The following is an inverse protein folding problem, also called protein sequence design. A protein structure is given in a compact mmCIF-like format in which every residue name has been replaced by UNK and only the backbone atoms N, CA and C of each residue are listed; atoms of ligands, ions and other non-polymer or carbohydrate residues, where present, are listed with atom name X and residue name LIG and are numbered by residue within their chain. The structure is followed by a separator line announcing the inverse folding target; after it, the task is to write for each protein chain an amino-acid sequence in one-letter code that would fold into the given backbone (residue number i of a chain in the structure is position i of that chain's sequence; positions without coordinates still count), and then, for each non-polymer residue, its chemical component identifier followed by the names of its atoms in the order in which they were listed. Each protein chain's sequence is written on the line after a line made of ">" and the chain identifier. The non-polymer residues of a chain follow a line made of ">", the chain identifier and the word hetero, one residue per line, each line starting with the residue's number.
data_IF_435063606329
#
_entry.id   IF_435063606329
#
_cell.length_a   1.000
_cell.length_b   1.000
_cell.length_c   1.000
_cell.angle_alpha   90.00
_cell.angle_beta   90.00
_cell.angle_gamma   90.00
#
_symmetry.space_group_name_H-M   'P 1'
#
loop_
_entity.id
_entity.type
_entity.pdbx_description
1 polymer ?
#
# COMPACT_ATOMS: atom_id res chain seq x y z
N UNK A 1 -33.25 1.63 -22.38
CA UNK A 1 -31.55 2.41 -21.92
C UNK A 1 -31.66 2.51 -20.66
N UNK A 2 -30.19 2.26 -19.93
CA UNK A 2 -30.43 2.43 -18.48
C UNK A 2 -30.07 3.44 -18.21
N UNK A 3 -30.57 4.29 -17.59
CA UNK A 3 -30.15 5.57 -16.99
C UNK A 3 -28.83 6.29 -16.57
N UNK A 4 -28.16 7.47 -17.35
CA UNK A 4 -26.66 7.73 -16.68
C UNK A 4 -26.67 7.32 -15.19
N UNK A 5 -27.61 7.46 -14.33
CA UNK A 5 -27.73 7.84 -12.78
C UNK A 5 -27.00 6.22 -12.97
N UNK A 6 -27.95 5.53 -12.96
CA UNK A 6 -27.92 3.59 -13.03
C UNK A 6 -26.29 3.23 -13.47
N UNK A 7 -26.24 4.00 -14.24
CA UNK A 7 -24.75 3.07 -14.77
C UNK A 7 -23.64 3.92 -13.78
N UNK A 8 -23.49 4.86 -13.82
CA UNK A 8 -22.67 6.01 -12.69
C UNK A 8 -22.63 4.59 -11.65
N UNK A 9 -24.03 4.47 -11.11
CA UNK A 9 -24.69 3.65 -9.66
C UNK A 9 -23.56 1.97 -9.71
N UNK A 10 -23.79 1.88 -11.01
CA UNK A 10 -23.15 0.31 -11.13
C UNK A 10 -21.91 0.20 -11.10
N UNK A 11 -21.19 1.45 -11.53
CA UNK A 11 -19.81 1.44 -11.86
C UNK A 11 -19.62 1.80 -9.97
N UNK A 12 -19.90 2.51 -9.25
CA UNK A 12 -19.91 3.12 -8.32
C UNK A 12 -19.58 1.54 -7.22
N UNK A 13 -20.59 0.84 -7.40
CA UNK A 13 -20.37 -0.43 -6.40
C UNK A 13 -19.64 -1.63 -7.20
N UNK A 14 -19.14 -1.50 -7.93
CA UNK A 14 -18.03 -2.50 -8.85
C UNK A 14 -16.96 -1.89 -8.75
N UNK A 15 -16.48 -0.57 -8.11
CA UNK A 15 -15.11 0.59 -7.68
C UNK A 15 -14.99 -0.24 -6.49
N UNK A 16 -16.09 0.11 -5.32
CA UNK A 16 -15.99 -0.29 -4.05
C UNK A 16 -15.92 -1.99 -3.69
N UNK A 17 -16.32 -2.83 -4.74
CA UNK A 17 -15.89 -4.23 -4.24
C UNK A 17 -14.22 -4.60 -4.41
N UNK A 18 -14.35 -3.98 -5.69
CA UNK A 18 -12.27 -3.40 -5.97
C UNK A 18 -11.57 -3.20 -5.19
N UNK A 19 -12.15 -1.98 -4.29
CA UNK A 19 -10.81 -1.46 -2.98
C UNK A 19 -11.41 -2.19 -1.90
N UNK A 20 -12.30 -2.89 -2.00
CA UNK A 20 -11.91 -3.64 -0.42
C UNK A 20 -11.50 -5.24 -0.50
N UNK A 21 -11.84 -5.39 -2.25
CA UNK A 21 -10.62 -6.72 -2.68
C UNK A 21 -9.12 -6.91 -2.18
N UNK A 22 -8.65 -5.45 -2.75
CA UNK A 22 -7.62 -4.94 -1.82
C UNK A 22 -7.29 -5.00 -1.22
N UNK A 23 -7.71 -4.87 0.23
CA UNK A 23 -7.65 -4.78 1.41
C UNK A 23 -7.70 -6.74 2.06
N UNK A 24 -8.59 -7.40 2.04
CA UNK A 24 -8.77 -8.47 1.84
C UNK A 24 -7.55 -9.57 1.33
N UNK A 25 -6.65 -8.81 0.30
CA UNK A 25 -5.72 -9.25 -0.75
C UNK A 25 -4.57 -8.83 0.91
N UNK A 26 -4.52 -7.64 1.59
CA UNK A 26 -3.19 -6.94 2.07
C UNK A 26 -3.27 -7.71 3.10
N UNK A 27 -4.36 -7.96 3.92
CA UNK A 27 -4.30 -8.99 5.05
C UNK A 27 -4.25 -10.74 4.68
N UNK A 28 -4.43 -11.32 3.77
CA UNK A 28 -3.69 -12.29 3.37
C UNK A 28 -2.11 -12.06 3.44
N UNK A 29 -1.78 -11.32 2.43
CA UNK A 29 -0.44 -11.65 2.32
C UNK A 29 0.61 -11.09 3.64
N UNK A 30 -0.26 -10.58 4.64
CA UNK A 30 0.41 -10.37 6.04
C UNK A 30 0.14 -11.23 6.91
N UNK A 31 -0.69 -12.01 6.39
CA UNK A 31 -0.73 -13.21 7.22
C UNK A 31 0.59 -14.51 6.72
N UNK A 32 0.41 -14.43 5.66
CA UNK A 32 2.06 -15.47 5.17
C UNK A 32 3.16 -14.96 5.63
N UNK A 33 3.63 -13.64 5.50
CA UNK A 33 4.34 -12.84 6.00
C UNK A 33 4.99 -13.22 7.64
N UNK A 34 3.72 -13.17 8.79
CA UNK A 34 3.61 -13.19 9.62
C UNK A 34 4.65 -14.91 9.50
N UNK A 35 3.32 -15.49 8.72
CA UNK A 35 3.92 -17.19 8.91
C UNK A 35 4.94 -17.45 8.74
N UNK A 36 5.89 -16.56 7.59
CA UNK A 36 7.23 -17.16 6.85
C UNK A 36 8.13 -15.89 7.92
N UNK A 37 8.17 -15.50 8.59
CA UNK A 37 9.00 -14.50 9.40
C UNK A 37 9.10 -14.89 10.38
N UNK A 38 8.27 -15.90 11.12
CA UNK A 38 8.38 -16.46 12.45
C UNK A 38 9.25 -17.92 11.77
N UNK A 39 8.65 -18.65 10.62
CA UNK A 39 9.39 -19.71 10.29
C UNK A 39 11.08 -19.80 10.12
N UNK A 40 11.13 -18.26 9.47
CA UNK A 40 12.70 -17.70 9.03
C UNK A 40 13.45 -17.84 10.69
N UNK A 41 12.59 -16.93 11.75
CA UNK A 41 13.31 -16.89 13.07
C UNK A 41 13.85 -18.28 13.93
N UNK A 42 12.67 -19.14 13.19
CA UNK A 42 13.03 -20.65 14.08
C UNK A 42 14.09 -21.15 13.41
N UNK A 43 14.57 -21.02 12.11
CA UNK A 43 15.79 -21.31 11.43
C UNK A 43 16.88 -20.55 11.68
N UNK A 44 16.61 -19.44 12.27
CA UNK A 44 18.06 -18.70 12.11
C UNK A 44 18.37 -18.75 13.51
N UNK A 45 17.38 -18.97 14.58
CA UNK A 45 17.73 -19.44 16.23
C UNK A 45 18.51 -20.39 16.25
N UNK A 46 18.27 -21.77 15.01
CA UNK A 46 18.59 -23.19 15.60
C UNK A 46 20.26 -23.03 15.27
N UNK A 47 21.03 -23.85 16.89
CA UNK A 47 22.36 -23.84 16.89
C UNK A 47 23.14 -24.14 15.60
N UNK A 48 22.28 -25.17 15.06
CA UNK A 48 22.53 -26.00 14.06
C UNK A 48 23.14 -25.59 12.95
N UNK A 49 22.63 -24.00 13.20
CA UNK A 49 22.55 -23.65 11.61
C UNK A 49 24.10 -22.61 11.35
N UNK A 50 24.76 -23.42 10.23
CA UNK A 50 26.02 -22.98 9.70
C UNK A 50 26.08 -22.06 8.98
N UNK A 51 24.74 -20.87 8.33
CA UNK A 51 24.95 -20.05 7.77
C UNK A 51 25.30 -18.55 8.50
N UNK A 52 25.56 -18.85 9.81
CA UNK A 52 25.30 -17.63 10.56
C UNK A 52 24.38 -16.58 10.57
N UNK A 53 25.28 -14.99 10.67
CA UNK A 53 23.94 -13.63 10.57
C UNK A 53 23.53 -13.59 9.22
N UNK A 54 24.26 -14.35 8.26
CA UNK A 54 23.47 -14.09 6.69
C UNK A 54 21.99 -13.80 6.77
N UNK A 55 21.57 -15.43 6.95
CA UNK A 55 19.86 -15.33 7.80
C UNK A 55 18.83 -14.14 8.29
N UNK A 56 19.80 -13.60 9.08
CA UNK A 56 18.76 -12.43 9.33
C UNK A 56 18.75 -11.05 8.21
N UNK A 57 19.61 -10.93 7.34
CA UNK A 57 19.81 -10.13 6.55
C UNK A 57 18.76 -10.49 5.04
N UNK A 58 19.00 -12.19 4.97
CA UNK A 58 17.81 -12.72 4.17
C UNK A 58 16.68 -12.25 4.55
N UNK A 59 16.20 -12.39 6.14
CA UNK A 59 14.85 -12.13 6.44
C UNK A 59 14.55 -10.21 6.22
N UNK A 60 15.42 -9.41 6.63
CA UNK A 60 15.01 -7.85 6.48
C UNK A 60 15.15 -7.44 4.94
N UNK A 61 15.43 -7.78 4.02
CA UNK A 61 15.83 -7.83 2.68
C UNK A 61 14.29 -7.91 2.12
N UNK A 62 14.17 -9.55 2.41
CA UNK A 62 12.41 -10.59 2.02
C UNK A 62 11.46 -9.17 2.29
N UNK A 63 11.67 -9.09 3.48
CA UNK A 63 10.36 -8.56 4.54
C UNK A 63 10.72 -6.88 3.69
N UNK A 64 11.50 -6.28 3.49
CA UNK A 64 11.50 -5.22 2.28
C UNK A 64 11.03 -4.70 1.50
N UNK A 65 11.43 -6.01 0.58
CA UNK A 65 10.82 -6.11 -0.78
C UNK A 65 8.77 -6.38 -0.99
N UNK A 66 8.50 -6.82 0.82
CA UNK A 66 7.55 -7.13 0.34
C UNK A 66 6.72 -5.99 1.26
N UNK A 67 7.43 -5.21 2.31
CA UNK A 67 6.77 -3.92 2.55
C UNK A 67 6.44 -3.27 1.33
N UNK A 68 7.89 -2.73 0.20
CA UNK A 68 7.66 -2.03 -1.11
C UNK A 68 6.31 -2.31 -1.63
N UNK A 69 6.25 -3.80 -2.14
CA UNK A 69 5.21 -4.01 -2.72
C UNK A 69 3.70 -4.05 -1.90
N UNK A 70 3.44 -4.05 -0.85
CA UNK A 70 2.10 -3.81 -0.54
C UNK A 70 2.16 -1.98 -0.59
N UNK A 71 3.18 -1.12 -0.46
CA UNK A 71 3.09 0.57 -0.60
C UNK A 71 2.91 0.48 -1.99
N UNK A 72 3.49 -0.19 -2.83
CA UNK A 72 2.61 0.09 -4.43
C UNK A 72 1.00 -0.57 -4.53
N UNK A 73 1.23 -1.20 -4.08
CA UNK A 73 -0.70 -1.99 -3.76
C UNK A 73 -1.22 -0.80 -3.58
N UNK A 74 -1.34 -0.11 -1.98
CA UNK A 74 -2.04 0.66 -1.51
C UNK A 74 -1.84 2.24 -2.56
N UNK A 75 -0.62 2.68 -3.27
CA UNK A 75 -0.68 3.43 -4.36
C UNK A 75 -1.98 3.33 -5.64
N UNK A 76 -1.93 1.97 -5.76
CA UNK A 76 -2.97 1.06 -7.16
C UNK A 76 -4.20 1.30 -6.87
N UNK A 77 -4.53 1.51 -5.30
CA UNK A 77 -5.87 1.03 -4.54
C UNK A 77 -6.37 2.67 -4.39
N UNK A 78 -5.11 3.83 -4.23
CA UNK A 78 -5.93 5.10 -3.77
C UNK A 78 -6.12 6.01 -5.32
N UNK A 79 -5.41 5.11 -6.28
CA UNK A 79 -5.89 5.26 -8.30
C UNK A 79 -7.17 5.02 -8.02
N UNK A 80 -8.27 4.18 -8.01
CA UNK A 80 -9.04 3.69 -7.97
C UNK A 80 -10.33 4.56 -6.99
N UNK A 81 -10.19 4.61 -5.82
CA UNK A 81 -10.45 5.58 -4.50
C UNK A 81 -10.92 7.35 -5.12
N UNK A 82 -9.91 7.83 -6.29
CA UNK A 82 -10.03 9.53 -6.73
C UNK A 82 -11.66 8.81 -7.10
N UNK A 83 -12.10 7.71 -8.26
CA UNK A 83 -12.84 7.67 -9.27
C UNK A 83 -14.28 7.20 -8.12
N UNK A 84 -13.81 6.68 -7.33
CA UNK A 84 -14.97 6.87 -5.99
C UNK A 84 -15.26 8.13 -5.47
N UNK A 85 -14.76 8.73 -5.17
CA UNK A 85 -14.69 9.86 -4.71
C UNK A 85 -15.37 11.30 -5.56
N UNK A 86 -15.44 11.16 -7.06
CA UNK A 86 -15.99 11.73 -7.64
C UNK A 86 -17.44 11.33 -8.38
N UNK A 87 -17.45 9.85 -8.45
CA UNK A 87 -18.91 9.44 -8.06
C UNK A 87 -19.83 9.61 -7.35
N UNK A 88 -19.40 9.85 -5.29
CA UNK A 88 -19.67 10.23 -4.62
C UNK A 88 -20.21 11.54 -4.38
N UNK A 89 -19.21 12.56 -5.16
CA UNK A 89 -19.70 13.71 -5.42
C UNK A 89 -20.56 14.47 -5.99
N UNK A 90 -20.89 13.61 -7.56
CA UNK A 90 -21.73 13.73 -8.08
C UNK A 90 -23.21 13.37 -7.41
N UNK A 91 -23.48 12.46 -7.11
CA UNK A 91 -24.81 12.04 -6.28
C UNK A 91 -24.43 12.77 -4.99
N UNK A 92 -23.81 13.63 -4.15
CA UNK A 92 -23.95 14.46 -3.56
C UNK A 92 -24.33 16.24 -4.17
N UNK A 93 -24.54 16.09 -5.35
CA UNK A 93 -24.51 17.20 -6.10
C UNK A 93 -23.45 18.62 -5.33
N UNK A 94 -22.18 17.99 -5.08
CA UNK A 94 -21.04 18.84 -4.07
C UNK A 94 -21.01 19.89 -5.00
N UNK A 95 -21.17 21.30 -4.83
CA UNK A 95 -20.48 22.18 -5.59
C UNK A 95 -18.95 22.31 -5.97
N UNK A 96 -18.20 21.95 -4.50
CA UNK A 96 -16.73 22.11 -4.87
C UNK A 96 -15.89 21.08 -5.69
N UNK A 97 -16.67 19.99 -6.06
CA UNK A 97 -15.93 19.22 -7.25
C UNK A 97 -15.49 19.55 -9.01
N UNK A 98 -14.50 19.52 -9.06
CA UNK A 98 -13.73 19.78 -10.06
C UNK A 98 -14.75 19.25 -11.33
N UNK A 99 -14.70 17.97 -11.16
CA UNK A 99 -15.45 17.25 -12.48
C UNK A 99 -16.99 17.13 -11.93
N UNK A 100 -17.35 18.01 -13.50
CA UNK A 100 -18.85 18.01 -13.09
C UNK A 100 -19.27 17.11 -14.33
N UNK A 101 -20.47 16.22 -13.64
CA UNK A 101 -21.29 15.54 -15.01
C UNK A 101 -20.20 14.40 -15.33
N UNK A 102 -19.54 13.42 -14.24
CA UNK A 102 -18.83 12.43 -15.39
C UNK A 102 -19.45 11.26 -15.87
N UNK A 103 -18.66 11.05 -17.18
CA UNK A 103 -19.32 10.07 -18.09
C UNK A 103 -18.89 8.78 -17.29
N UNK A 104 -19.95 7.54 -17.45
CA UNK A 104 -20.19 6.17 -16.76
C UNK A 104 -18.82 5.27 -17.58
N UNK A 105 -18.49 3.99 -16.87
CA UNK A 105 -17.61 3.13 -17.32
C UNK A 105 -16.47 3.70 -17.87
N UNK A 106 -15.57 5.13 -16.97
CA UNK A 106 -14.30 5.33 -16.95
C UNK A 106 -13.30 4.91 -16.08
N UNK A 107 -13.16 3.80 -16.14
CA UNK A 107 -12.27 3.59 -14.65
C UNK A 107 -10.79 3.34 -14.88
N UNK A 108 -10.84 3.07 -16.28
CA UNK A 108 -9.26 2.65 -16.65
C UNK A 108 -8.34 3.55 -16.96
N UNK A 109 -9.51 4.60 -17.54
CA UNK A 109 -8.53 5.62 -17.92
C UNK A 109 -8.48 6.88 -16.68
N UNK A 110 -9.30 6.48 -16.21
CA UNK A 110 -9.06 7.10 -15.09
C UNK A 110 -8.28 7.07 -13.37
N UNK A 111 -7.91 5.44 -13.77
CA UNK A 111 -6.68 5.23 -12.79
C UNK A 111 -5.45 5.47 -13.30
N UNK A 112 -5.11 5.70 -14.69
CA UNK A 112 -3.82 5.88 -15.08
C UNK A 112 -3.80 7.31 -15.11
N UNK A 113 -4.95 8.22 -15.22
CA UNK A 113 -5.04 9.68 -14.64
C UNK A 113 -4.31 10.14 -13.55
N UNK A 114 -5.56 9.17 -12.28
CA UNK A 114 -5.29 9.21 -11.09
C UNK A 114 -3.78 9.29 -10.70
N UNK A 115 -2.98 7.78 -10.99
CA UNK A 115 -2.15 7.37 -10.42
C UNK A 115 -0.61 8.18 -11.53
N UNK A 116 -1.15 8.48 -12.46
CA UNK A 116 0.25 9.73 -13.24
C UNK A 116 0.16 10.71 -12.92
N UNK A 117 -1.01 11.75 -13.06
CA UNK A 117 -1.14 13.06 -12.33
C UNK A 117 -1.12 13.39 -11.05
N UNK A 118 -1.89 12.75 -10.14
CA UNK A 118 -2.34 12.94 -9.25
C UNK A 118 -3.36 14.28 -9.19
N UNK A 119 -4.40 14.35 -10.07
CA UNK A 119 -4.89 16.08 -10.25
C UNK A 119 -5.84 15.77 -9.21
N UNK A 120 -5.98 17.33 -8.69
CA UNK A 120 -7.23 17.55 -7.20
C UNK A 120 -8.50 17.38 -8.05
N UNK A 121 -9.71 16.64 -6.98
CA UNK A 121 -11.00 16.33 -7.31
C UNK A 121 -11.89 17.62 -6.79
N UNK A 122 -11.51 18.17 -5.88
CA UNK A 122 -11.95 19.06 -4.86
C UNK A 122 -11.48 20.58 -5.30
N UNK A 123 -11.37 21.82 -5.02
CA UNK A 123 -11.20 22.85 -5.29
C UNK A 123 -10.38 23.44 -3.98
N UNK A 124 -10.92 22.59 -2.82
CA UNK A 124 -10.01 23.11 -1.69
C UNK A 124 -8.94 22.05 -1.01
N UNK A 125 -8.45 20.96 -2.31
CA UNK A 125 -7.27 19.93 -2.57
C UNK A 125 -6.05 20.71 -3.11
N UNK A 126 -6.71 21.46 -4.70
CA UNK A 126 -6.40 22.97 -5.06
C UNK A 126 -5.37 23.93 -4.05
N UNK A 127 -6.23 24.58 -3.14
CA UNK A 127 -6.07 25.38 -2.95
C UNK A 127 -5.23 25.65 -1.81
N UNK A 128 -5.47 24.64 -0.90
CA UNK A 128 -4.32 23.69 0.16
C UNK A 128 -3.08 23.37 -0.49
N UNK A 129 -3.16 23.27 -1.64
CA UNK A 129 -1.75 22.26 -2.16
C UNK A 129 -1.23 20.85 -1.96
N UNK A 130 -2.74 20.32 -1.67
CA UNK A 130 -2.45 18.88 -0.95
C UNK A 130 -2.50 17.97 -2.64
N UNK A 131 -2.62 18.28 -3.93
CA UNK A 131 -2.59 17.61 -4.72
C UNK A 131 -2.07 18.47 -5.73
N UNK A 132 -1.03 18.29 -6.65
CA UNK A 132 -0.70 17.04 -6.97
C UNK A 132 0.32 16.64 -6.69
N UNK A 133 0.82 15.13 -5.93
CA UNK A 133 1.92 14.68 -5.17
C UNK A 133 2.62 14.05 -6.45
N UNK A 134 3.84 14.00 -5.91
CA UNK A 134 4.97 13.44 -6.78
C UNK A 134 4.90 11.41 -6.46
N UNK A 135 5.24 10.70 -7.66
CA UNK A 135 5.08 9.91 -7.04
C UNK A 135 5.35 8.86 -6.08
N UNK A 136 6.60 9.74 -5.88
CA UNK A 136 7.85 8.93 -4.66
C UNK A 136 7.03 9.27 -3.39
N UNK A 137 6.53 10.75 -3.72
CA UNK A 137 5.83 11.14 -2.20
C UNK A 137 4.47 10.35 -1.92
N UNK A 138 3.54 9.89 -2.52
CA UNK A 138 2.65 8.79 -2.80
C UNK A 138 3.02 7.69 -2.21
N UNK A 139 4.09 7.20 -2.95
CA UNK A 139 4.22 5.69 -2.63
C UNK A 139 4.69 5.92 -0.64
N UNK A 140 5.67 6.89 -0.44
CA UNK A 140 6.17 7.27 0.77
C UNK A 140 5.28 7.90 1.76
N UNK A 141 4.17 7.85 1.46
CA UNK A 141 2.96 8.30 2.17
C UNK A 141 2.37 7.16 2.76
N UNK A 142 1.96 6.01 1.36
CA UNK A 142 1.26 5.07 1.68
C UNK A 142 2.35 4.18 2.31
N UNK A 143 3.56 3.75 2.11
CA UNK A 143 4.86 2.88 2.93
C UNK A 143 4.54 3.75 4.53
N UNK A 144 4.81 4.66 4.89
CA UNK A 144 4.64 5.07 6.37
C UNK A 144 3.63 4.79 6.88
N UNK A 145 2.19 4.67 6.66
CA UNK A 145 1.12 4.33 7.29
C UNK A 145 1.29 2.99 8.34
N UNK A 146 0.30 3.36 9.49
CA UNK A 146 0.19 2.78 10.53
C UNK A 146 0.03 1.29 10.19
N UNK A 147 -1.06 0.95 9.34
CA UNK A 147 -1.59 -0.27 9.19
C UNK A 147 -0.16 -1.00 7.87
N UNK A 148 0.48 -0.41 6.63
CA UNK A 148 1.76 -0.77 5.90
C UNK A 148 2.71 -0.76 6.45
N UNK A 149 3.29 0.37 7.06
CA UNK A 149 4.64 -0.19 8.07
C UNK A 149 4.95 -0.86 9.52
N UNK A 150 3.88 -1.31 9.83
CA UNK A 150 4.20 -1.76 11.42
C UNK A 150 4.72 -2.89 11.46
N UNK A 151 3.79 -4.08 10.66
CA UNK A 151 4.64 -5.33 10.51
C UNK A 151 5.79 -5.74 10.18
N UNK A 152 6.06 -4.86 9.22
CA UNK A 152 7.36 -4.68 8.42
C UNK A 152 8.77 -4.47 9.06
N UNK A 153 8.43 -3.47 9.81
CA UNK A 153 9.33 -2.48 10.65
C UNK A 153 9.96 -3.12 11.92
N UNK A 154 9.01 -3.63 12.54
CA UNK A 154 9.24 -4.63 13.14
C UNK A 154 9.98 -5.98 13.15
N UNK A 155 10.12 -6.64 12.11
CA UNK A 155 10.64 -7.76 11.14
C UNK A 155 11.78 -7.45 11.14
N UNK A 156 12.03 -6.46 10.30
CA UNK A 156 13.46 -5.80 9.56
C UNK A 156 14.20 -5.33 10.71
N UNK A 157 13.55 -4.40 11.64
CA UNK A 157 14.59 -4.30 13.13
C UNK A 157 15.04 -5.22 13.89
N UNK A 158 14.24 -6.06 14.64
CA UNK A 158 14.80 -7.12 14.73
C UNK A 158 15.60 -8.19 14.20
N UNK A 159 15.64 -8.14 13.13
CA UNK A 159 16.38 -8.76 12.21
C UNK A 159 17.74 -8.08 11.90
N UNK A 160 17.49 -6.99 11.91
CA UNK A 160 18.96 -6.05 12.11
C UNK A 160 20.04 -6.04 13.44
N UNK A 161 18.90 -6.32 14.51
CA UNK A 161 19.18 -6.22 16.05
C UNK A 161 20.04 -7.71 16.13
N UNK A 162 19.60 -8.74 15.38
CA UNK A 162 19.88 -10.16 15.69
C UNK A 162 21.61 -10.33 15.04
N UNK A 163 21.12 -9.63 13.89
CA UNK A 163 22.76 -9.64 13.07
C UNK A 163 23.94 -9.09 13.90
N UNK A 164 23.25 -8.06 14.41
CA UNK A 164 24.52 -7.50 14.76
C UNK A 164 25.34 -8.02 16.02
N UNK A 165 23.94 -8.33 17.15
CA UNK A 165 24.34 -8.85 18.33
C UNK A 165 25.27 -10.39 18.06
N UNK A 166 24.95 -11.09 16.30
CA UNK A 166 26.09 -11.97 16.32
C UNK A 166 27.26 -11.51 15.95
N UNK A 167 27.44 -10.22 15.43
CA UNK A 167 28.57 -10.09 14.63
C UNK A 167 29.60 -9.79 15.63
N UNK A 168 29.01 -9.01 16.98
CA UNK A 168 29.34 -8.70 18.03
C UNK A 168 30.11 -9.56 19.20
N UNK A 169 29.07 -10.97 19.06
CA UNK A 169 29.31 -11.75 19.62
C UNK A 169 30.60 -13.07 19.00
N UNK A 170 30.39 -12.39 17.68
CA UNK A 170 31.49 -13.26 16.82
C UNK A 170 32.91 -12.92 16.96
N UNK A 171 33.20 -11.56 17.52
CA UNK A 171 34.18 -11.15 17.79
C UNK A 171 35.00 -11.20 18.98
N UNK A 172 34.58 -12.10 20.37
CA UNK A 172 34.90 -12.54 21.46
C UNK A 172 35.78 -13.91 21.35
N UNK A 173 37.32 -13.66 21.26
CA UNK A 173 37.82 -14.81 20.94
C UNK A 173 37.86 -15.39 22.92
N UNK A 174 37.87 -16.61 22.08
CA UNK A 174 37.84 -17.47 23.65
C UNK A 174 39.46 -17.76 24.18
#
# INVERSE_FOLDING_TARGET
>A
MADRDDQLRDEYFKLQDQYEDYDRRALQIKGWIGAGSLAAFAIGLDPGNSAGGLIWLIIAIMCSCFWYLEAKWKLFQYALADRIRILEAHFRADPDVMVKDPEPFQIYSWWFRSYVKDEPIFLYEKERGYRPRSRAQRLLGAARQSFVHLPYSLIIGLSIALYVFQLLGAGKPS
#
